data_IF_689398203233
#
_entry.id   IF_689398203233
#
_cell.length_a   1.000
_cell.length_b   1.000
_cell.length_c   1.000
_cell.angle_alpha   90.00
_cell.angle_beta   90.00
_cell.angle_gamma   90.00
#
_symmetry.space_group_name_H-M   'P 1'
#
loop_
_entity.id
_entity.type
_entity.pdbx_description
1 polymer ?
#
# COMPACT_ATOMS: atom_id res chain seq x y z
N UNK A 1 -5.76 13.75 -24.87
CA UNK A 1 -5.57 12.33 -24.77
C UNK A 1 -5.95 12.17 -23.84
N UNK A 2 -6.84 10.38 -23.50
CA UNK A 2 -6.96 9.98 -22.42
C UNK A 2 -5.63 9.56 -21.47
N UNK A 3 -5.87 9.33 -20.06
CA UNK A 3 -4.76 8.77 -19.12
C UNK A 3 -5.29 7.94 -19.30
N UNK A 4 -4.53 6.57 -19.23
CA UNK A 4 -4.63 5.50 -18.69
C UNK A 4 -3.58 5.16 -17.05
N UNK A 5 -4.86 4.12 -16.48
CA UNK A 5 -4.08 4.05 -14.79
C UNK A 5 -4.05 2.01 -15.31
N UNK A 6 -2.52 1.72 -15.31
CA UNK A 6 -2.27 0.28 -15.32
C UNK A 6 -1.85 -0.40 -14.29
N UNK A 7 -2.26 -1.58 -13.51
CA UNK A 7 -1.81 -2.08 -12.66
C UNK A 7 -1.54 -3.38 -12.64
N UNK A 8 -0.40 -4.21 -12.56
CA UNK A 8 0.05 -5.34 -12.74
C UNK A 8 1.02 -6.00 -12.17
N UNK A 9 1.31 -7.28 -11.88
CA UNK A 9 2.30 -7.94 -10.84
C UNK A 9 2.86 -8.97 -11.62
N UNK A 10 4.38 -8.90 -11.71
CA UNK A 10 5.24 -9.86 -13.25
C UNK A 10 5.80 -10.64 -12.12
N UNK A 11 6.53 -12.02 -12.78
CA UNK A 11 7.22 -12.81 -11.79
C UNK A 11 8.28 -12.87 -12.91
N UNK A 12 8.95 -14.10 -12.47
CA UNK A 12 10.26 -14.30 -13.69
C UNK A 12 9.99 -14.49 -14.96
N UNK A 13 8.97 -14.95 -15.53
CA UNK A 13 8.37 -14.90 -16.79
C UNK A 13 7.72 -14.39 -17.45
N UNK A 14 7.54 -12.95 -16.62
CA UNK A 14 6.94 -11.77 -16.93
C UNK A 14 5.75 -11.54 -16.63
N UNK A 15 4.69 -11.17 -17.00
CA UNK A 15 3.26 -10.72 -15.94
C UNK A 15 2.90 -11.80 -15.84
N UNK A 16 1.68 -11.70 -14.89
CA UNK A 16 1.15 -12.93 -13.95
C UNK A 16 -0.29 -13.00 -15.11
N UNK A 17 -0.86 -13.72 -15.64
CA UNK A 17 -1.98 -13.64 -16.48
C UNK A 17 -3.15 -13.67 -15.58
N UNK A 18 -3.88 -12.56 -15.74
CA UNK A 18 -5.42 -12.53 -15.11
C UNK A 18 -5.05 -11.16 -14.07
N UNK A 19 -4.02 -10.89 -13.91
CA UNK A 19 -3.26 -9.97 -12.98
C UNK A 19 -3.27 -8.49 -13.45
N UNK A 20 -3.86 -8.21 -14.87
CA UNK A 20 -3.78 -6.76 -15.08
C UNK A 20 -5.13 -6.00 -14.66
N UNK A 21 -5.17 -4.90 -14.25
CA UNK A 21 -5.93 -3.79 -14.01
C UNK A 21 -6.11 -2.65 -15.20
N UNK A 22 -7.23 -2.32 -16.15
CA UNK A 22 -6.83 -1.09 -16.34
C UNK A 22 -7.37 -0.32 -16.82
N UNK A 23 -7.84 0.65 -16.69
CA UNK A 23 -9.17 1.88 -17.24
C UNK A 23 -8.28 3.19 -17.08
N UNK A 24 -9.28 3.76 -18.24
CA UNK A 24 -8.90 5.36 -18.34
C UNK A 24 -9.58 6.37 -17.32
N UNK A 25 -8.37 7.28 -16.90
CA UNK A 25 -8.54 8.17 -16.01
C UNK A 25 -10.31 9.17 -16.79
N UNK A 26 -10.68 9.16 -15.70
CA UNK A 26 -11.94 10.38 -15.59
C UNK A 26 -11.51 11.65 -15.54
N UNK A 27 -10.46 11.83 -14.87
CA UNK A 27 -9.92 13.53 -14.74
C UNK A 27 -8.92 13.68 -15.55
N UNK A 28 -8.67 14.95 -15.87
CA UNK A 28 -7.93 15.45 -16.60
C UNK A 28 -6.75 15.65 -16.31
N UNK A 29 -6.30 16.10 -14.77
CA UNK A 29 -5.41 15.85 -14.22
C UNK A 29 -4.35 14.90 -14.33
N UNK A 30 -3.34 15.15 -14.03
CA UNK A 30 -1.96 14.05 -14.32
C UNK A 30 -1.53 13.24 -12.35
N UNK A 31 -3.05 13.75 -11.78
CA UNK A 31 -2.79 13.32 -10.68
C UNK A 31 -3.77 11.90 -10.66
N UNK A 32 -2.80 10.87 -11.15
CA UNK A 32 -3.69 9.51 -10.78
C UNK A 32 -4.75 8.99 -9.32
N UNK A 33 -3.80 10.03 -8.06
CA UNK A 33 -4.03 9.20 -6.82
C UNK A 33 -5.30 9.31 -6.36
N UNK A 34 -6.01 10.10 -6.97
CA UNK A 34 -7.65 9.84 -6.52
C UNK A 34 -8.50 8.69 -6.96
N UNK A 35 -7.92 8.25 -7.94
CA UNK A 35 -9.07 7.12 -8.93
C UNK A 35 -7.78 5.53 -8.61
N UNK A 36 -7.09 5.31 -8.47
CA UNK A 36 -5.89 4.34 -7.81
C UNK A 36 -6.03 4.24 -5.93
N UNK A 37 -7.28 3.78 -5.52
CA UNK A 37 -7.23 3.88 -3.89
C UNK A 37 -7.78 2.93 -3.54
N UNK A 38 -7.24 2.96 -2.15
CA UNK A 38 -7.66 1.54 -1.11
C UNK A 38 -8.87 0.50 -1.52
N UNK A 39 -9.52 0.98 -1.98
CA UNK A 39 -10.77 0.03 -2.35
C UNK A 39 -10.92 -0.77 -3.75
N UNK A 40 -9.80 0.30 -5.10
CA UNK A 40 -9.75 -0.70 -6.24
C UNK A 40 -8.42 -1.38 -6.01
N UNK A 41 -7.69 -0.99 -5.22
CA UNK A 41 -6.06 -2.42 -4.77
C UNK A 41 -6.46 -3.53 -4.09
N UNK A 42 -7.42 -3.45 -3.15
CA UNK A 42 -8.20 -4.33 -2.46
C UNK A 42 -8.69 -5.44 -2.92
N UNK A 43 -9.53 -4.92 -4.27
CA UNK A 43 -10.51 -5.67 -5.56
C UNK A 43 -9.30 -6.19 -6.07
N UNK A 44 -8.41 -5.71 -6.47
CA UNK A 44 -7.35 -5.99 -7.74
C UNK A 44 -7.06 -7.28 -6.49
N UNK A 45 -5.87 -6.93 -5.96
CA UNK A 45 -5.25 -7.65 -4.63
C UNK A 45 -6.22 -9.30 -4.40
N UNK A 46 -7.46 -8.96 -4.05
CA UNK A 46 -7.63 -10.34 -3.82
C UNK A 46 -8.32 -10.75 -5.50
N UNK A 47 -9.01 -10.14 -5.87
CA UNK A 47 -9.81 -11.27 -6.99
C UNK A 47 -8.81 -11.17 -8.16
N UNK A 48 -8.43 -10.45 -8.24
CA UNK A 48 -6.82 -10.66 -9.77
C UNK A 48 -5.92 -11.03 -9.30
N UNK A 49 -4.46 -10.83 -8.26
CA UNK A 49 -3.48 -11.08 -7.89
C UNK A 49 -3.69 -12.07 -7.31
N UNK A 50 -4.19 -12.50 -5.92
CA UNK A 50 -3.88 -13.96 -4.96
C UNK A 50 -4.44 -14.57 -5.58
N UNK A 51 -5.83 -14.65 -6.61
CA UNK A 51 -6.16 -15.62 -7.63
C UNK A 51 -5.42 -16.24 -8.46
N UNK A 52 -4.61 -15.81 -9.09
CA UNK A 52 -3.78 -16.15 -9.75
C UNK A 52 -2.54 -16.41 -9.78
N UNK A 53 -1.85 -16.02 -8.66
CA UNK A 53 -0.37 -16.47 -8.06
C UNK A 53 -0.03 -18.13 -7.65
N UNK A 54 0.62 -18.81 -8.06
CA UNK A 54 1.10 -19.92 -8.05
C UNK A 54 1.43 -20.06 -6.10
N UNK A 55 1.31 -20.89 -5.78
CA UNK A 55 1.18 -20.99 -4.19
C UNK A 55 2.23 -22.17 -4.13
N UNK A 56 3.22 -21.41 -2.66
CA UNK A 56 3.27 -20.24 -1.68
C UNK A 56 4.43 -19.56 -2.71
N UNK A 57 4.19 -18.11 -2.91
CA UNK A 57 4.38 -17.15 -3.41
C UNK A 57 5.05 -15.72 -2.26
N UNK A 58 6.21 -15.24 -2.54
CA UNK A 58 6.27 -13.59 -2.47
C UNK A 58 6.03 -12.93 -2.61
N UNK A 59 5.09 -11.83 -2.14
CA UNK A 59 4.89 -10.62 -3.24
C UNK A 59 5.25 -9.66 -2.38
N UNK A 60 6.56 -9.03 -3.46
CA UNK A 60 7.22 -7.76 -2.97
C UNK A 60 6.26 -6.38 -2.99
N UNK A 61 6.09 -5.66 -1.88
CA UNK A 61 5.44 -4.52 -2.00
C UNK A 61 6.12 -3.26 -1.83
N UNK A 62 5.48 -1.91 -2.21
CA UNK A 62 6.05 -1.20 -1.89
C UNK A 62 5.33 -0.36 -1.14
N UNK A 63 5.46 1.09 -0.21
CA UNK A 63 4.96 1.74 0.51
C UNK A 63 3.94 2.88 0.42
N UNK A 64 3.27 2.48 -0.87
CA UNK A 64 2.00 3.68 -1.10
C UNK A 64 0.66 3.44 -0.05
N UNK A 65 0.40 4.46 0.07
CA UNK A 65 -0.67 4.54 1.33
C UNK A 65 -1.84 3.60 1.38
N UNK A 66 -2.43 3.27 0.40
CA UNK A 66 -3.21 2.29 0.18
C UNK A 66 -2.73 0.73 0.29
N UNK A 67 -1.53 0.47 0.02
CA UNK A 67 -0.69 -0.62 0.43
C UNK A 67 -0.66 -0.89 1.54
N UNK A 68 -0.22 0.32 2.43
CA UNK A 68 0.13 0.11 3.93
C UNK A 68 -1.06 0.63 4.91
N UNK A 69 -2.21 -0.17 4.94
CA UNK A 69 -3.20 0.62 5.33
C UNK A 69 -3.47 -0.50 7.16
N UNK A 70 -3.34 0.03 7.90
CA UNK A 70 -2.75 -0.41 9.07
C UNK A 70 -4.16 -0.89 9.88
N UNK A 71 -4.36 -2.28 9.73
CA UNK A 71 -5.68 -2.89 10.72
C UNK A 71 -5.91 -2.16 12.16
N UNK A 72 -4.75 -2.33 12.67
CA UNK A 72 -5.30 -1.63 14.39
C UNK A 72 -4.66 0.01 14.46
N UNK A 73 -5.35 0.78 14.10
CA UNK A 73 -4.52 2.37 14.12
C UNK A 73 -4.20 2.47 15.52
N UNK A 74 -2.77 3.62 15.35
CA UNK A 74 -2.28 3.83 16.32
C UNK A 74 -2.27 5.34 16.37
N UNK A 75 -2.56 6.35 17.40
CA UNK A 75 -2.27 7.87 17.19
C UNK A 75 -1.01 8.09 16.97
N UNK A 76 -1.24 9.34 16.36
CA UNK A 76 -0.77 10.42 15.56
C UNK A 76 -0.34 11.67 16.06
N UNK A 77 0.42 12.16 15.88
CA UNK A 77 0.37 13.58 15.36
C UNK A 77 -1.04 14.42 15.57
N UNK A 78 -1.72 14.00 14.65
CA UNK A 78 -2.73 14.46 14.31
C UNK A 78 -3.85 13.84 14.57
N UNK A 79 -3.34 12.73 15.96
CA UNK A 79 -4.61 12.38 17.16
C UNK A 79 -5.06 13.31 18.16
N UNK A 80 -6.15 13.32 17.97
CA UNK A 80 -6.54 14.67 19.77
C UNK A 80 -5.97 13.80 20.78
N UNK A 81 -5.82 14.61 22.22
CA UNK A 81 -5.53 14.20 23.30
C UNK A 81 -6.25 13.57 23.68
N UNK A 82 -7.92 13.67 23.62
CA UNK A 82 -8.78 12.21 23.80
C UNK A 82 -8.32 10.84 23.62
N UNK A 83 -8.14 10.67 22.53
CA UNK A 83 -8.25 9.67 21.93
C UNK A 83 -6.40 9.16 21.98
N UNK A 84 -5.62 9.58 22.09
CA UNK A 84 -4.51 9.24 22.43
C UNK A 84 -4.66 8.76 23.83
N UNK A 85 -5.13 9.12 24.61
CA UNK A 85 -5.16 8.65 26.09
C UNK A 85 -6.63 7.21 26.46
N UNK A 86 -7.08 7.31 25.39
CA UNK A 86 -8.26 6.26 25.47
C UNK A 86 -7.12 4.97 24.81
N UNK A 87 -6.76 5.58 23.46
CA UNK A 87 -6.00 3.91 23.39
C UNK A 87 -5.02 3.26 24.26
N UNK A 88 -4.07 4.80 24.90
CA UNK A 88 -2.92 4.29 26.25
C UNK A 88 -4.01 3.55 27.34
N UNK A 89 -4.51 3.94 27.57
CA UNK A 89 -5.91 2.91 28.78
C UNK A 89 -6.35 2.04 28.26
N UNK A 90 -6.60 1.67 26.48
CA UNK A 90 -7.28 0.04 26.13
C UNK A 90 -5.94 -0.70 26.23
N UNK A 91 -4.67 -0.42 26.18
CA UNK A 91 -3.60 -0.91 25.65
C UNK A 91 -3.38 -1.14 27.21
N UNK A 92 -4.02 -0.67 28.49
CA UNK A 92 -3.31 -1.02 30.28
C UNK A 92 -2.05 -0.01 29.96
N UNK A 93 -1.58 1.20 29.47
CA UNK A 93 -0.45 1.82 29.32
C UNK A 93 -0.77 2.83 30.67
N UNK A 94 0.58 2.79 31.60
CA UNK A 94 0.16 4.11 32.72
C UNK A 94 0.31 5.69 32.35
N UNK A 95 -0.57 6.33 32.49
CA UNK A 95 -0.26 8.18 32.15
C UNK A 95 -1.17 8.49 32.67
N UNK A 96 -0.63 9.76 32.81
CA UNK A 96 -1.43 10.74 33.87
C UNK A 96 -2.18 12.06 32.97
N UNK A 97 -3.37 12.61 33.34
CA UNK A 97 -3.94 13.65 32.86
C UNK A 97 -3.59 14.44 32.62
N UNK A 98 -2.69 15.16 33.71
CA UNK A 98 -1.80 16.09 33.37
C UNK A 98 -0.78 16.21 32.40
N UNK A 99 -0.14 14.79 31.55
CA UNK A 99 0.66 15.31 30.75
C UNK A 99 0.13 15.49 29.85
N UNK A 100 1.17 16.60 29.00
CA UNK A 100 1.22 16.82 27.67
C UNK A 100 1.29 16.27 26.35
N UNK A 101 0.41 16.35 24.93
CA UNK A 101 0.38 15.45 24.37
C UNK A 101 1.58 15.19 23.90
N UNK A 102 2.49 15.63 23.26
CA UNK A 102 3.33 15.32 23.21
C UNK A 102 4.39 14.23 24.20
N UNK A 103 4.16 14.26 25.54
CA UNK A 103 4.56 13.46 26.24
C UNK A 103 3.79 11.61 26.42
N UNK A 104 2.47 11.94 26.24
CA UNK A 104 1.51 10.85 25.62
C UNK A 104 2.14 10.66 24.63
N UNK A 105 2.37 11.06 23.42
CA UNK A 105 3.03 10.21 22.07
C UNK A 105 4.00 9.83 22.20
N UNK A 106 5.07 10.41 23.11
CA UNK A 106 6.30 9.72 23.57
C UNK A 106 5.92 8.02 24.54
N UNK A 107 4.96 7.99 24.83
CA UNK A 107 4.38 6.64 25.60
C UNK A 107 3.68 5.61 24.06
N UNK A 108 3.21 6.03 23.30
CA UNK A 108 2.54 5.57 22.24
C UNK A 108 3.55 5.21 21.64
N UNK A 109 4.71 6.13 21.24
CA UNK A 109 5.97 5.29 20.38
C UNK A 109 6.76 4.39 21.03
N UNK A 110 6.75 4.73 22.10
CA UNK A 110 7.59 3.25 23.18
C UNK A 110 6.55 1.75 22.98
N UNK A 111 5.46 1.78 23.08
CA UNK A 111 4.93 1.08 23.33
C UNK A 111 3.72 0.20 22.02
N UNK A 112 3.86 1.17 20.77
CA UNK A 112 3.31 0.50 19.81
C UNK A 112 4.02 -0.56 19.41
N UNK A 113 2.91 -1.65 18.68
CA UNK A 113 3.27 -2.93 18.07
C UNK A 113 3.82 -2.57 16.91
N UNK A 114 4.14 -3.53 16.45
CA UNK A 114 4.75 -3.52 14.87
C UNK A 114 3.28 -3.15 13.74
N UNK A 115 3.32 -2.25 13.16
CA UNK A 115 2.47 -2.56 12.27
C UNK A 115 1.61 -4.00 11.57
N UNK A 116 0.65 -4.17 11.46
CA UNK A 116 -0.29 -5.23 10.52
C UNK A 116 -1.11 -4.65 10.01
N UNK A 117 -0.60 -4.74 8.38
CA UNK A 117 -1.09 -4.46 7.38
C UNK A 117 -2.17 -5.11 6.64
N UNK A 118 -3.11 -4.75 6.81
CA UNK A 118 -4.52 -5.40 6.31
C UNK A 118 -4.00 -6.01 4.54
N UNK A 119 -3.15 -6.07 3.48
CA UNK A 119 -2.93 -7.08 2.56
C UNK A 119 -2.55 -7.56 3.02
N UNK A 120 -1.12 -7.65 3.83
CA UNK A 120 -0.35 -8.75 4.41
C UNK A 120 -1.27 -10.47 4.94
N UNK A 121 -2.19 -9.58 5.82
CA UNK A 121 -3.10 -10.75 6.43
C UNK A 121 -4.05 -11.18 5.28
N UNK A 122 -4.62 -10.58 4.45
CA UNK A 122 -5.51 -11.03 3.58
C UNK A 122 -4.23 -11.94 2.37
N UNK A 123 -2.84 -11.82 2.23
CA UNK A 123 -2.02 -12.37 1.49
C UNK A 123 -1.63 -13.66 2.29
N UNK A 124 -1.72 -13.97 3.32
CA UNK A 124 -1.19 -15.02 4.49
C UNK A 124 -2.55 -16.16 4.43
N UNK A 125 -3.71 -15.32 4.07
CA UNK A 125 -5.27 -16.55 4.05
C UNK A 125 -4.33 -17.02 2.95
N UNK A 126 -4.55 -16.45 1.75
CA UNK A 126 -4.23 -17.05 0.53
C UNK A 126 -2.89 -17.82 0.28
N UNK A 127 -2.00 -17.93 1.66
CA UNK A 127 -1.03 -19.10 1.75
C UNK A 127 0.42 -18.07 1.22
N UNK A 128 0.09 -16.78 1.01
CA UNK A 128 1.65 -16.06 0.32
C UNK A 128 2.01 -15.12 1.65
N UNK A 129 3.62 -14.55 1.20
CA UNK A 129 4.01 -14.13 2.04
C UNK A 129 4.03 -12.31 1.45
N UNK A 130 3.59 -11.37 2.24
CA UNK A 130 4.62 -10.26 1.82
C UNK A 130 5.92 -9.87 2.31
N UNK A 131 6.55 -9.08 1.50
CA UNK A 131 7.79 -8.49 1.21
C UNK A 131 7.89 -7.08 1.35
N UNK A 132 7.85 -5.98 2.62
CA UNK A 132 7.67 -4.67 1.97
C UNK A 132 8.97 -4.44 1.92
N UNK A 133 9.28 -3.44 1.12
CA UNK A 133 10.52 -2.75 0.36
C UNK A 133 10.87 -1.54 1.71
N UNK A 134 12.18 -1.04 2.07
CA UNK A 134 12.21 -0.26 2.54
C UNK A 134 12.11 1.39 2.15
N UNK A 135 11.24 1.96 2.91
CA UNK A 135 10.41 3.47 2.40
C UNK A 135 11.59 4.41 1.45
N UNK A 136 11.33 4.91 0.24
CA UNK A 136 11.94 5.95 -0.45
C UNK A 136 13.13 4.94 -1.35
N UNK A 137 12.86 4.00 -1.57
CA UNK A 137 14.39 3.36 -2.27
C UNK A 137 13.52 2.35 -3.49
N UNK A 138 12.84 2.64 -3.99
CA UNK A 138 12.15 2.94 -5.54
C UNK A 138 13.17 1.55 -6.24
N UNK A 139 14.55 1.68 -6.27
CA UNK A 139 15.59 1.06 -6.82
C UNK A 139 15.29 -0.33 -6.70
N UNK A 140 15.01 -1.15 -5.43
CA UNK A 140 14.59 -2.41 -5.33
C UNK A 140 13.29 -2.76 -5.46
N UNK A 141 12.26 -2.13 -6.25
CA UNK A 141 11.03 -2.62 -7.07
C UNK A 141 11.41 -2.83 -8.38
N UNK A 142 11.56 -4.17 -8.87
CA UNK A 142 11.76 -4.06 -10.25
C UNK A 142 10.91 -3.53 -11.19
N UNK A 143 9.91 -3.56 -10.84
CA UNK A 143 8.53 -3.00 -11.76
C UNK A 143 8.74 -1.62 -12.20
N UNK A 144 9.12 -0.97 -11.54
CA UNK A 144 9.40 0.51 -11.73
C UNK A 144 10.27 0.95 -12.85
N UNK A 145 11.25 -0.56 -13.16
CA UNK A 145 12.00 -0.18 -14.52
C UNK A 145 11.15 -1.06 -15.51
N UNK A 146 10.70 -2.08 -15.42
CA UNK A 146 9.01 -2.69 -16.21
C UNK A 146 8.30 -1.46 -16.69
N UNK A 147 7.94 -0.42 -15.69
CA UNK A 147 7.46 0.56 -16.27
C UNK A 147 7.92 1.52 -16.98
N UNK A 148 9.43 1.92 -16.42
CA UNK A 148 9.70 2.55 -17.67
C UNK A 148 9.90 2.52 -18.99
N UNK A 149 10.34 1.26 -19.07
CA UNK A 149 10.22 0.63 -20.40
C UNK A 149 9.35 0.80 -21.34
N UNK A 150 8.04 0.17 -20.63
CA UNK A 150 6.75 0.51 -21.11
C UNK A 150 5.96 1.94 -21.35
N UNK A 151 5.93 2.47 -20.69
CA UNK A 151 5.79 4.28 -21.13
C UNK A 151 6.52 4.58 -21.96
N UNK A 152 8.09 4.26 -22.01
CA UNK A 152 8.66 4.59 -23.26
C UNK A 152 8.67 4.16 -24.53
N UNK A 153 8.27 2.57 -24.30
CA UNK A 153 7.94 2.17 -25.77
C UNK A 153 6.22 2.87 -26.02
N UNK A 154 5.49 2.67 -25.43
CA UNK A 154 4.26 3.28 -25.87
C UNK A 154 4.29 5.07 -26.23
N UNK A 155 4.98 6.05 -25.49
CA UNK A 155 5.37 7.22 -26.07
C UNK A 155 5.71 7.46 -28.11
N UNK A 156 6.47 6.12 -27.78
CA UNK A 156 7.37 6.23 -28.84
C UNK A 156 6.53 5.61 -30.07
N UNK A 157 5.39 4.28 -30.08
CA UNK A 157 4.67 3.71 -30.87
C UNK A 157 3.48 4.19 -30.74
N UNK A 158 2.93 4.34 -29.88
CA UNK A 158 1.27 4.55 -29.53
C UNK A 158 1.03 5.76 -29.59
N UNK A 159 1.55 6.89 -28.90
CA UNK A 159 1.44 8.26 -28.53
C UNK A 159 1.69 9.16 -30.47
N UNK A 160 2.38 8.68 -31.01
CA UNK A 160 2.46 9.24 -32.17
C UNK A 160 1.32 9.68 -33.09
N UNK A 161 0.31 10.53 -32.71
CA UNK A 161 -0.53 10.29 -34.33
C UNK A 161 0.22 11.88 -34.49
#
# INVERSE_FOLDING_TARGET
MATYIVLHAGYRSGFIPGAELIFSSKTKNADYHGEMNLENFMHWFEYQLLCNLEEPSTIVMDNASYHSTIKDRVPTTASNKASIMEWLKNKNIPYSKSMLKVQLLSLVALNKPEPVYVADELAERYGHQVLRLPPYHCIFNPIEYVWGITKNYCRDHVGKR
#
